data_IF_526128171644
#
_entry.id   IF_526128171644
#
_cell.length_a   1.000
_cell.length_b   1.000
_cell.length_c   1.000
_cell.angle_alpha   90.00
_cell.angle_beta   90.00
_cell.angle_gamma   90.00
#
_symmetry.space_group_name_H-M   'P 1'
#
loop_
_entity.id
_entity.type
_entity.pdbx_description
1 polymer ?
#
# COMPACT_ATOMS: atom_id res chain seq x y z
N UNK A 1 25.79 -61.79 -36.16
CA UNK A 1 27.37 -62.79 -36.27
C UNK A 1 28.47 -62.44 -37.04
N UNK A 2 29.31 -61.68 -35.84
CA UNK A 2 30.57 -61.06 -36.47
C UNK A 2 31.73 -61.43 -34.91
N UNK A 3 32.16 -62.98 -34.48
CA UNK A 3 32.90 -63.14 -33.49
C UNK A 3 34.16 -63.04 -34.33
N UNK A 4 34.78 -62.05 -34.34
CA UNK A 4 36.29 -62.52 -34.73
C UNK A 4 37.31 -63.33 -32.93
N UNK A 5 37.55 -64.06 -33.59
CA UNK A 5 38.64 -65.12 -32.90
C UNK A 5 39.62 -64.43 -32.46
N UNK A 6 39.27 -63.44 -30.58
CA UNK A 6 40.21 -63.30 -30.10
C UNK A 6 39.90 -61.79 -29.26
N UNK A 7 38.73 -61.55 -28.98
CA UNK A 7 38.44 -60.68 -28.48
C UNK A 7 37.22 -61.07 -27.56
N UNK A 8 37.30 -60.74 -26.12
CA UNK A 8 35.90 -61.16 -25.51
C UNK A 8 34.49 -60.47 -25.68
N UNK A 9 33.88 -60.90 -26.22
CA UNK A 9 32.50 -60.36 -26.93
C UNK A 9 31.61 -59.36 -25.20
N UNK A 10 31.87 -60.15 -23.68
CA UNK A 10 31.35 -59.34 -22.70
C UNK A 10 32.12 -58.71 -22.39
N UNK A 11 33.47 -58.24 -22.70
CA UNK A 11 34.23 -57.26 -22.19
C UNK A 11 33.80 -56.02 -23.12
N UNK A 12 33.64 -56.03 -24.74
CA UNK A 12 32.91 -55.14 -25.71
C UNK A 12 31.73 -54.87 -24.92
N UNK A 13 31.04 -55.50 -24.41
CA UNK A 13 29.42 -55.06 -24.10
C UNK A 13 29.71 -54.14 -22.84
N UNK A 14 30.38 -54.17 -21.95
CA UNK A 14 30.84 -53.62 -20.56
C UNK A 14 31.79 -52.09 -21.49
N UNK A 15 32.70 -52.46 -22.11
CA UNK A 15 32.79 -50.90 -22.63
C UNK A 15 31.92 -50.41 -23.45
N UNK A 16 31.35 -50.49 -24.02
CA UNK A 16 30.66 -49.83 -24.94
C UNK A 16 28.87 -49.35 -23.69
N UNK A 17 28.86 -50.36 -22.74
CA UNK A 17 28.08 -49.58 -21.77
C UNK A 17 28.72 -48.55 -20.83
N UNK A 18 30.36 -48.74 -20.45
CA UNK A 18 30.78 -47.71 -19.30
C UNK A 18 30.62 -46.31 -20.64
N UNK A 19 30.92 -46.28 -22.14
CA UNK A 19 30.88 -45.26 -22.52
C UNK A 19 29.50 -44.46 -22.98
N UNK A 20 28.54 -45.32 -22.88
CA UNK A 20 26.94 -44.82 -22.73
C UNK A 20 26.89 -44.36 -21.44
N UNK A 21 27.07 -44.70 -20.42
CA UNK A 21 27.11 -44.03 -19.54
C UNK A 21 27.94 -43.02 -19.02
N UNK A 22 29.23 -43.16 -19.23
CA UNK A 22 29.73 -41.76 -19.58
C UNK A 22 29.24 -40.21 -20.01
N UNK A 23 28.51 -41.11 -21.05
CA UNK A 23 27.76 -39.90 -22.46
C UNK A 23 27.02 -39.71 -21.23
N UNK A 24 26.19 -40.28 -21.08
CA UNK A 24 24.62 -39.85 -20.34
C UNK A 24 24.88 -38.65 -19.31
N UNK A 25 26.06 -39.11 -18.40
CA UNK A 25 26.40 -38.61 -16.83
C UNK A 25 27.41 -36.77 -17.65
N UNK A 26 28.01 -36.80 -18.60
CA UNK A 26 28.56 -35.25 -19.09
C UNK A 26 26.97 -34.53 -19.66
N UNK A 27 26.35 -35.60 -20.18
CA UNK A 27 25.03 -34.44 -20.88
C UNK A 27 23.94 -33.88 -19.33
N UNK A 28 24.20 -34.58 -18.56
CA UNK A 28 23.68 -34.33 -17.23
C UNK A 28 24.23 -33.00 -16.96
N UNK A 29 25.31 -33.30 -16.67
CA UNK A 29 26.48 -32.09 -16.36
C UNK A 29 26.39 -30.76 -16.76
N UNK A 30 26.13 -31.24 -18.10
CA UNK A 30 26.28 -29.89 -18.56
C UNK A 30 25.10 -29.17 -19.01
N UNK A 31 23.65 -29.94 -19.16
CA UNK A 31 21.99 -29.59 -19.06
C UNK A 31 21.64 -28.66 -17.21
N UNK A 32 22.40 -29.61 -16.35
CA UNK A 32 22.73 -28.96 -15.12
C UNK A 32 23.41 -27.38 -15.17
N UNK A 33 24.40 -27.38 -15.65
CA UNK A 33 25.24 -25.90 -15.85
C UNK A 33 24.23 -25.15 -16.80
N UNK A 34 23.73 -25.91 -17.90
CA UNK A 34 22.93 -24.93 -18.72
C UNK A 34 21.75 -24.35 -18.06
N UNK A 35 21.11 -25.40 -17.39
CA UNK A 35 19.69 -24.66 -16.26
C UNK A 35 20.07 -23.72 -15.32
N UNK A 36 21.59 -24.29 -14.17
CA UNK A 36 22.08 -23.26 -13.58
C UNK A 36 22.17 -21.44 -14.27
N UNK A 37 22.85 -21.35 -15.42
CA UNK A 37 23.21 -20.61 -15.83
C UNK A 37 22.14 -19.80 -16.19
N UNK A 38 21.14 -20.51 -16.57
CA UNK A 38 19.54 -19.49 -17.32
C UNK A 38 18.60 -19.51 -15.99
N UNK A 39 18.65 -19.51 -14.90
CA UNK A 39 17.80 -20.03 -14.05
C UNK A 39 16.39 -20.48 -14.08
N UNK A 40 16.68 -21.58 -15.22
CA UNK A 40 15.27 -22.02 -15.81
C UNK A 40 15.32 -23.73 -14.96
N UNK A 41 16.07 -23.94 -14.12
CA UNK A 41 16.15 -25.61 -12.94
C UNK A 41 14.73 -25.22 -12.97
N UNK A 42 13.96 -26.60 -12.46
CA UNK A 42 12.52 -26.56 -11.84
C UNK A 42 13.02 -26.42 -10.17
N UNK A 43 12.10 -26.14 -9.76
CA UNK A 43 12.41 -25.44 -8.40
C UNK A 43 12.60 -26.63 -7.39
N UNK A 44 12.52 -27.75 -7.67
CA UNK A 44 12.66 -28.76 -6.72
C UNK A 44 14.47 -29.12 -6.87
N UNK A 45 14.92 -29.43 -8.14
CA UNK A 45 15.94 -28.98 -8.14
C UNK A 45 17.04 -28.24 -8.01
N UNK A 46 16.52 -26.83 -8.03
CA UNK A 46 17.49 -25.59 -7.76
C UNK A 46 17.58 -25.88 -5.96
N UNK A 47 15.79 -26.31 -5.62
CA UNK A 47 16.51 -26.44 -3.72
C UNK A 47 17.27 -27.24 -3.76
N UNK A 48 16.93 -28.72 -4.09
CA UNK A 48 18.33 -29.62 -3.97
C UNK A 48 20.06 -29.35 -4.08
N UNK A 49 19.81 -28.52 -5.52
CA UNK A 49 21.38 -27.71 -5.28
C UNK A 49 21.64 -26.52 -4.35
N UNK A 50 20.87 -25.87 -3.92
CA UNK A 50 20.96 -24.77 -2.86
C UNK A 50 20.59 -25.26 -1.74
N UNK A 51 20.04 -26.13 -1.36
CA UNK A 51 19.50 -26.24 -0.03
C UNK A 51 20.16 -27.29 1.11
N UNK A 52 21.23 -27.99 1.12
CA UNK A 52 21.85 -28.48 1.93
C UNK A 52 23.46 -28.15 1.82
N UNK A 53 23.80 -28.16 2.61
CA UNK A 53 25.65 -28.11 3.12
C UNK A 53 25.56 -29.73 2.56
N UNK A 54 25.86 -30.17 2.12
CA UNK A 54 26.37 -32.11 1.61
C UNK A 54 27.16 -32.72 2.54
N UNK A 55 28.27 -31.47 3.62
CA UNK A 55 28.91 -32.36 4.49
C UNK A 55 28.23 -32.06 5.83
N UNK A 56 28.02 -32.77 7.19
CA UNK A 56 27.72 -32.45 8.06
C UNK A 56 28.81 -31.64 9.09
N UNK A 57 28.79 -30.18 8.36
CA UNK A 57 29.11 -29.28 8.87
C UNK A 57 27.91 -28.43 9.24
N UNK A 58 26.87 -28.87 10.92
CA UNK A 58 26.62 -27.73 11.71
C UNK A 58 27.47 -26.50 10.84
N UNK A 59 27.03 -25.45 10.41
CA UNK A 59 27.61 -23.88 9.91
C UNK A 59 27.45 -23.54 11.62
N UNK A 60 28.82 -23.37 11.90
CA UNK A 60 29.55 -23.14 13.12
C UNK A 60 28.40 -22.29 13.75
N UNK A 61 27.97 -22.39 14.98
CA UNK A 61 26.61 -21.03 15.25
C UNK A 61 27.47 -20.20 15.59
N UNK A 62 27.27 -19.00 14.63
CA UNK A 62 27.75 -17.64 14.24
C UNK A 62 27.03 -17.18 15.86
N UNK A 63 27.77 -16.70 16.40
CA UNK A 63 27.84 -16.36 17.82
C UNK A 63 26.69 -14.63 17.27
N UNK A 64 25.51 -14.93 17.42
CA UNK A 64 24.91 -13.87 16.68
C UNK A 64 25.07 -12.57 17.76
N UNK A 65 25.56 -11.66 16.98
CA UNK A 65 25.65 -10.43 17.60
C UNK A 65 24.81 -9.90 18.64
N UNK A 66 24.63 -9.10 19.73
CA UNK A 66 23.80 -8.72 20.62
C UNK A 66 22.76 -7.44 19.52
N UNK A 67 23.04 -7.05 18.51
CA UNK A 67 22.29 -5.96 18.07
C UNK A 67 21.78 -7.32 16.38
N UNK A 68 21.95 -8.21 16.15
CA UNK A 68 21.40 -9.45 15.36
C UNK A 68 19.85 -9.97 16.48
N UNK A 69 20.32 -10.43 17.92
CA UNK A 69 19.38 -10.68 18.83
C UNK A 69 18.34 -9.93 19.13
N UNK A 70 18.19 -8.49 19.04
CA UNK A 70 17.85 -7.17 19.40
C UNK A 70 16.40 -7.43 18.33
N UNK A 71 17.26 -7.42 16.50
CA UNK A 71 16.47 -7.07 15.70
C UNK A 71 15.75 -8.24 15.31
N UNK A 72 16.39 -9.21 15.89
CA UNK A 72 15.02 -11.11 15.68
C UNK A 72 14.18 -10.50 16.64
N UNK A 73 14.41 -10.53 18.27
CA UNK A 73 13.18 -10.17 19.23
C UNK A 73 12.46 -8.99 18.38
N UNK A 74 12.90 -8.11 18.28
CA UNK A 74 11.75 -7.23 17.83
C UNK A 74 11.26 -7.38 16.55
N UNK A 75 11.88 -8.16 15.66
CA UNK A 75 10.94 -8.69 14.39
C UNK A 75 9.40 -9.97 14.87
N UNK A 76 10.45 -10.46 15.86
CA UNK A 76 9.66 -11.83 16.23
C UNK A 76 8.35 -10.74 17.75
N UNK A 77 8.47 -10.41 18.09
CA UNK A 77 7.67 -9.49 19.30
C UNK A 77 6.17 -8.90 18.24
N UNK A 78 6.53 -8.29 16.90
CA UNK A 78 5.70 -7.94 16.47
C UNK A 78 5.24 -8.76 15.08
N UNK A 79 5.86 -9.48 15.40
CA UNK A 79 5.68 -10.78 14.06
C UNK A 79 4.24 -11.64 14.42
N UNK A 80 3.14 -11.58 13.96
CA UNK A 80 1.60 -12.28 13.96
C UNK A 80 1.99 -14.07 12.87
N UNK A 81 1.94 -15.05 13.65
CA UNK A 81 2.20 -16.25 13.03
C UNK A 81 2.15 -16.51 11.67
N UNK A 82 0.78 -16.09 11.63
CA UNK A 82 0.42 -16.40 9.71
C UNK A 82 0.52 -15.15 9.02
N UNK A 83 1.41 -14.00 9.05
CA UNK A 83 1.62 -13.08 8.50
C UNK A 83 2.74 -12.99 7.42
N UNK A 84 3.34 -13.89 7.49
CA UNK A 84 4.91 -14.08 6.83
C UNK A 84 5.93 -13.18 6.91
N UNK A 85 5.99 -12.46 8.27
CA UNK A 85 6.67 -11.48 8.95
C UNK A 85 8.20 -12.09 8.95
N UNK A 86 8.36 -13.13 9.03
CA UNK A 86 10.02 -14.19 9.32
C UNK A 86 9.98 -14.12 8.07
N UNK A 87 9.71 -13.46 6.59
CA UNK A 87 10.69 -14.31 6.08
C UNK A 87 11.32 -12.70 5.48
N UNK A 88 12.37 -12.57 4.90
CA UNK A 88 12.74 -11.75 4.36
C UNK A 88 12.32 -11.17 3.03
N UNK A 89 11.61 -9.52 2.88
CA UNK A 89 11.02 -9.44 2.26
C UNK A 89 11.91 -9.00 0.48
N UNK A 90 11.48 -9.26 -0.23
CA UNK A 90 12.31 -9.22 -1.71
C UNK A 90 11.95 -8.15 -2.06
N UNK A 91 13.05 -7.61 -2.88
CA UNK A 91 13.48 -6.11 -3.28
C UNK A 91 12.09 -6.02 -4.34
N UNK A 92 11.28 -5.21 -4.14
CA UNK A 92 10.01 -5.06 -4.67
C UNK A 92 8.95 -5.22 -4.26
N UNK A 93 9.02 -6.01 -3.44
CA UNK A 93 7.38 -5.98 -2.62
C UNK A 93 6.80 -5.11 -2.18
N UNK A 94 5.61 -4.34 -2.25
CA UNK A 94 4.74 -3.41 -2.12
C UNK A 94 4.56 -3.80 -0.65
N UNK A 95 4.65 -2.73 0.01
CA UNK A 95 4.79 -2.35 1.65
C UNK A 95 3.41 -2.56 2.06
N UNK A 96 2.73 -3.01 3.13
CA UNK A 96 1.35 -3.45 3.43
C UNK A 96 0.84 -2.08 3.56
N UNK A 97 -0.28 -2.12 3.10
CA UNK A 97 -1.01 -0.80 2.36
C UNK A 97 -1.50 -0.27 3.62
N UNK A 98 -1.68 -1.13 5.03
CA UNK A 98 -1.69 -0.53 6.31
C UNK A 98 -1.47 -0.92 7.47
N UNK A 99 -0.57 -0.20 7.77
CA UNK A 99 0.81 -0.18 8.78
C UNK A 99 -0.20 -0.08 10.02
N UNK A 100 -1.31 -0.09 10.29
CA UNK A 100 -2.30 0.95 11.54
C UNK A 100 -3.43 -0.07 11.54
N UNK A 101 -3.48 -0.31 13.20
CA UNK A 101 -5.10 -1.22 12.74
C UNK A 101 -5.80 0.54 13.04
N UNK A 102 -7.20 -0.12 11.80
CA UNK A 102 -8.21 1.14 11.76
C UNK A 102 -8.81 0.94 12.74
N UNK A 103 -9.33 0.21 13.63
CA UNK A 103 -10.80 -0.21 14.47
C UNK A 103 -9.89 0.11 15.95
N UNK A 104 -9.74 0.92 16.65
CA UNK A 104 -9.30 1.15 17.74
C UNK A 104 -10.27 1.31 18.36
N UNK A 105 -10.29 0.19 19.10
CA UNK A 105 -11.35 -0.15 20.44
C UNK A 105 -10.49 0.76 21.36
N UNK A 106 -11.10 1.32 22.23
CA UNK A 106 -10.83 1.85 23.56
C UNK A 106 -10.96 0.41 24.46
N UNK A 107 -9.90 0.22 25.53
CA UNK A 107 -10.32 -0.59 26.73
C UNK A 107 -11.69 -0.28 27.00
N UNK A 108 -12.26 -1.43 27.81
CA UNK A 108 -13.62 -1.32 28.74
C UNK A 108 -13.44 -1.53 29.83
N UNK A 109 -12.44 -1.41 30.16
CA UNK A 109 -11.76 -1.23 31.35
C UNK A 109 -11.48 0.03 32.29
N UNK A 110 -12.09 0.11 33.20
CA UNK A 110 -12.62 1.57 33.73
C UNK A 110 -11.06 2.17 34.41
N UNK A 111 -10.26 2.41 33.77
CA UNK A 111 -9.40 2.94 34.24
C UNK A 111 -9.42 4.52 34.48
N UNK A 112 -8.59 5.14 35.89
CA UNK A 112 -8.86 6.55 36.23
C UNK A 112 -8.10 7.49 35.33
N UNK A 113 -8.84 8.33 34.82
CA UNK A 113 -7.94 8.93 33.69
C UNK A 113 -9.70 8.96 32.61
N UNK A 114 -10.38 7.52 32.58
CA UNK A 114 -10.87 7.29 30.66
C UNK A 114 -11.70 8.57 30.51
N UNK A 115 -12.70 8.51 31.42
CA UNK A 115 -13.65 9.97 31.36
C UNK A 115 -13.40 10.92 30.94
N UNK A 116 -12.13 11.54 30.64
CA UNK A 116 -11.71 12.62 30.51
C UNK A 116 -11.91 12.63 28.50
N UNK A 117 -11.01 11.51 28.31
CA UNK A 117 -11.07 10.54 26.94
C UNK A 117 -12.60 10.93 26.20
N UNK A 118 -13.12 10.06 27.04
CA UNK A 118 -14.57 9.79 26.77
C UNK A 118 -15.10 10.71 26.41
N UNK A 119 -15.31 12.03 27.56
CA UNK A 119 -15.70 13.11 27.20
C UNK A 119 -15.94 14.24 26.02
N UNK A 120 -13.65 14.03 25.54
CA UNK A 120 -13.88 14.88 24.57
C UNK A 120 -13.97 13.93 23.31
N UNK A 121 -14.21 12.48 23.32
CA UNK A 121 -14.92 12.30 22.17
C UNK A 121 -16.31 12.40 22.06
N UNK A 122 -17.49 12.38 23.07
CA UNK A 122 -18.35 12.80 22.99
C UNK A 122 -18.68 14.16 22.55
N UNK A 123 -17.83 15.16 22.96
CA UNK A 123 -17.97 16.77 22.78
C UNK A 123 -17.51 16.99 20.85
N UNK A 124 -16.44 16.20 20.47
CA UNK A 124 -16.29 15.72 19.76
C UNK A 124 -16.82 15.77 18.52
N UNK A 125 -18.36 14.76 19.06
CA UNK A 125 -19.49 14.08 18.36
C UNK A 125 -20.55 15.13 18.49
N UNK A 126 -20.57 16.07 19.37
CA UNK A 126 -21.70 17.02 19.97
C UNK A 126 -21.46 18.52 18.76
N UNK A 127 -19.89 19.16 19.27
CA UNK A 127 -19.56 19.70 17.87
C UNK A 127 -19.80 19.71 16.50
N UNK A 128 -19.65 18.41 15.94
CA UNK A 128 -20.04 18.00 14.85
C UNK A 128 -21.19 18.07 13.95
N UNK A 129 -22.21 17.53 15.40
CA UNK A 129 -23.62 18.20 15.39
C UNK A 129 -24.53 18.53 15.16
N UNK A 130 -23.86 19.80 16.20
CA UNK A 130 -24.29 21.51 15.94
C UNK A 130 -23.70 21.85 14.98
N UNK A 131 -22.51 22.05 14.57
CA UNK A 131 -21.80 22.45 13.56
C UNK A 131 -22.85 22.03 12.32
N UNK A 132 -22.79 20.69 12.18
CA UNK A 132 -23.64 20.24 10.49
C UNK A 132 -25.76 21.13 10.81
N UNK A 133 -25.80 20.79 11.96
CA UNK A 133 -26.99 21.32 12.41
C UNK A 133 -27.13 22.97 12.73
N UNK A 134 -26.21 24.05 12.52
CA UNK A 134 -25.86 25.42 12.69
C UNK A 134 -26.48 26.09 11.25
N UNK A 135 -26.73 25.10 10.26
CA UNK A 135 -27.15 25.92 8.68
C UNK A 135 -28.73 26.52 9.29
N UNK A 136 -29.72 25.93 10.27
CA UNK A 136 -30.82 26.49 10.17
C UNK A 136 -30.86 27.24 11.63
N UNK A 137 -30.03 27.42 12.85
CA UNK A 137 -29.98 28.35 13.53
C UNK A 137 -29.62 29.63 12.80
N UNK A 138 -31.02 30.44 12.76
CA UNK A 138 -30.52 31.65 12.82
C UNK A 138 -29.48 32.56 12.43
N UNK A 139 -29.06 32.84 11.41
CA UNK A 139 -27.72 33.35 11.12
C UNK A 139 -27.84 35.25 11.73
N UNK A 140 -27.97 35.14 13.11
CA UNK A 140 -28.00 36.51 13.45
C UNK A 140 -27.95 37.67 13.37
N UNK A 141 -26.74 37.93 12.70
CA UNK A 141 -25.97 38.79 11.48
C UNK A 141 -26.23 39.19 10.35
N UNK A 142 -26.90 38.21 10.07
CA UNK A 142 -27.31 38.11 8.80
C UNK A 142 -28.58 38.91 8.60
N UNK A 143 -29.60 38.24 10.00
CA UNK A 143 -30.92 38.70 10.24
C UNK A 143 -30.92 40.68 10.82
N UNK A 144 -30.04 40.80 11.70
CA UNK A 144 -29.54 41.93 11.94
C UNK A 144 -29.08 42.91 10.94
N UNK A 145 -28.42 42.79 10.30
CA UNK A 145 -27.96 43.35 8.86
C UNK A 145 -29.42 43.54 8.36
N UNK A 146 -29.95 42.85 7.47
CA UNK A 146 -31.40 42.80 7.26
C UNK A 146 -32.02 43.50 7.63
N UNK A 147 -32.17 43.95 8.81
CA UNK A 147 -33.33 44.84 9.63
C UNK A 147 -32.97 46.23 9.78
N UNK A 148 -31.53 46.53 9.98
CA UNK A 148 -31.09 47.65 9.55
C UNK A 148 -30.79 47.91 8.50
N UNK A 149 -30.75 47.59 7.34
CA UNK A 149 -30.44 47.77 6.17
C UNK A 149 -32.36 48.11 5.62
N UNK A 150 -33.14 47.28 6.07
CA UNK A 150 -34.79 47.28 6.09
C UNK A 150 -34.99 49.01 6.75
N UNK A 151 -34.67 49.08 7.70
CA UNK A 151 -35.13 50.36 8.64
C UNK A 151 -34.53 51.35 7.98
N UNK A 152 -32.92 51.39 7.41
CA UNK A 152 -32.40 52.54 6.58
C UNK A 152 -33.00 53.14 5.32
N UNK A 153 -33.41 51.97 4.83
CA UNK A 153 -34.25 52.02 3.39
C UNK A 153 -35.77 52.80 3.78
N UNK A 154 -36.51 52.71 4.46
CA UNK A 154 -37.64 53.07 5.05
C UNK A 154 -37.42 54.56 5.57
N UNK A 155 -36.67 54.71 6.72
CA UNK A 155 -35.91 56.05 6.50
C UNK A 155 -35.42 57.24 5.44
N UNK A 156 -35.13 56.60 4.22
CA UNK A 156 -34.90 57.12 3.30
C UNK A 156 -35.88 57.35 2.56
N UNK A 157 -36.93 56.85 2.07
CA UNK A 157 -38.41 56.32 1.30
C UNK A 157 -39.10 57.34 2.78
N UNK A 158 -39.23 57.78 3.87
CA UNK A 158 -39.70 58.73 4.62
C UNK A 158 -38.95 60.24 4.32
N UNK A 159 -37.95 60.68 4.41
CA UNK A 159 -36.98 61.47 4.27
C UNK A 159 -36.89 61.67 2.87
N UNK A 160 -37.00 61.28 1.79
CA UNK A 160 -36.67 61.43 0.24
C UNK A 160 -37.71 61.88 -0.30
N UNK A 161 -38.59 62.81 -0.03
CA UNK A 161 -39.45 62.59 -0.67
C UNK A 161 -39.09 63.80 -1.80
N UNK A 162 -38.11 64.33 -2.61
CA UNK A 162 -38.65 65.05 -3.59
C UNK A 162 -37.53 64.73 -4.80
N UNK A 163 -37.39 64.69 -5.90
CA UNK A 163 -36.64 64.50 -7.63
C UNK A 163 -36.14 62.82 -7.49
N UNK A 164 -36.30 62.84 -8.81
CA UNK A 164 -36.89 63.00 -10.32
C UNK A 164 -37.17 61.84 -11.00
N UNK A 165 -38.70 61.92 -11.40
CA UNK A 165 -39.05 61.54 -12.63
C UNK A 165 -38.58 59.82 -13.24
N UNK A 166 -39.63 59.04 -14.15
CA UNK A 166 -38.92 57.63 -14.28
C UNK A 166 -38.30 57.66 -15.39
N UNK A 167 -37.03 58.47 -16.17
CA UNK A 167 -37.02 57.90 -17.36
C UNK A 167 -36.89 56.55 -17.64
N UNK A 168 -37.76 56.32 -18.44
CA UNK A 168 -37.63 55.33 -19.56
C UNK A 168 -36.11 54.62 -20.19
N UNK A 169 -35.69 53.77 -19.52
CA UNK A 169 -34.44 53.04 -19.94
C UNK A 169 -34.27 51.62 -19.71
N UNK A 170 -34.21 51.06 -20.91
CA UNK A 170 -35.02 49.65 -21.34
C UNK A 170 -33.70 48.56 -20.29
N UNK A 171 -34.06 47.38 -19.93
CA UNK A 171 -33.09 46.35 -19.63
C UNK A 171 -32.16 45.62 -20.87
N UNK A 172 -31.08 46.24 -21.47
CA UNK A 172 -30.85 45.53 -22.26
C UNK A 172 -29.61 43.94 -21.00
N UNK A 173 -31.02 42.53 -20.95
CA UNK A 173 -30.00 41.69 -20.65
C UNK A 173 -29.27 41.13 -21.81
N UNK A 174 -28.19 40.94 -21.09
CA UNK A 174 -26.75 40.30 -21.47
C UNK A 174 -26.79 39.19 -20.36
N UNK A 175 -27.07 38.19 -20.37
CA UNK A 175 -26.69 36.83 -19.96
C UNK A 175 -25.16 36.55 -19.90
N UNK A 176 -24.72 36.71 -19.45
CA UNK A 176 -23.29 36.04 -18.75
C UNK A 176 -23.68 34.58 -19.10
N UNK A 177 -23.55 33.85 -20.02
CA UNK A 177 -23.53 32.76 -20.59
C UNK A 177 -22.04 31.91 -19.78
N UNK A 178 -22.18 31.19 -18.87
CA UNK A 178 -20.84 30.23 -18.18
C UNK A 178 -20.39 29.46 -19.72
N UNK A 179 -19.04 30.20 -19.80
CA UNK A 179 -18.37 29.08 -20.76
C UNK A 179 -17.18 27.59 -19.99
N UNK A 180 -17.92 26.73 -19.48
CA UNK A 180 -17.26 25.33 -19.55
C UNK A 180 -16.40 25.14 -21.00
N UNK A 181 -15.24 25.10 -20.77
CA UNK A 181 -14.15 24.29 -21.46
C UNK A 181 -12.84 24.47 -20.75
N UNK A 182 -12.74 23.53 -20.46
CA UNK A 182 -12.07 22.07 -20.74
C UNK A 182 -10.66 21.97 -20.39
N UNK A 183 -10.26 20.92 -20.72
CA UNK A 183 -8.49 20.39 -20.89
C UNK A 183 -7.38 20.16 -19.72
N UNK A 184 -6.84 19.63 -19.87
CA UNK A 184 -5.18 19.32 -19.15
C UNK A 184 -4.28 20.19 -19.91
N UNK A 185 -3.23 20.14 -19.39
CA UNK A 185 -1.86 19.73 -19.78
C UNK A 185 -0.95 19.45 -18.83
N UNK A 186 -0.30 18.34 -18.82
CA UNK A 186 0.80 17.98 -18.32
C UNK A 186 2.34 19.34 -18.98
N UNK A 187 3.13 19.46 -18.21
CA UNK A 187 4.49 19.44 -18.25
C UNK A 187 5.22 20.05 -16.76
N UNK A 188 6.57 19.56 -16.36
CA UNK A 188 7.14 18.74 -17.86
C UNK A 188 8.89 19.40 -17.30
N UNK A 189 9.48 18.71 -16.67
CA UNK A 189 10.62 18.73 -16.29
C UNK A 189 11.19 18.25 -15.44
#
# INVERSE_FOLDING_TARGET
MTDEPGTDPFAERQKEKKSRVDKQEKNRLQNLKQAAKVGALPSHVQLAATALPIMGTQAMPRKVGKDELENVAGMASTATASGGKFDKKLPGEKPPKHVKKYRKFLPAAEGSGMGALEKQQTEKVLNKLISKNSHGMLNVEKAVNMNNVKKEKKRRNKDGGKSSTPSKLKSNKKSFKKTSKGGSSKKGK
#
